data_IF_640035848238
#
_entry.id   IF_640035848238
#
_cell.length_a   1.000
_cell.length_b   1.000
_cell.length_c   1.000
_cell.angle_alpha   90.00
_cell.angle_beta   90.00
_cell.angle_gamma   90.00
#
_symmetry.space_group_name_H-M   'P 1'
#
loop_
_entity.id
_entity.type
_entity.pdbx_description
1 polymer ?
#
# COMPACT_ATOMS: atom_id res chain seq x y z
N UNK A 1 -10.88 25.42 1.84
CA UNK A 1 -9.46 24.66 1.25
C UNK A 1 -9.49 23.73 2.24
N UNK A 2 -9.04 22.10 1.42
CA UNK A 2 -9.56 21.74 0.51
C UNK A 2 -10.34 20.54 0.52
N UNK A 3 -11.37 20.56 -0.43
CA UNK A 3 -12.10 19.13 -0.83
C UNK A 3 -11.10 17.92 -1.10
N UNK A 4 -11.51 17.09 -0.21
CA UNK A 4 -9.87 15.92 0.07
C UNK A 4 -10.48 14.95 -1.27
N UNK A 5 -10.19 15.26 -2.52
CA UNK A 5 -10.26 14.62 -3.78
C UNK A 5 -9.91 13.05 -3.00
N UNK A 6 -10.66 12.33 -2.35
CA UNK A 6 -10.78 11.12 -1.79
C UNK A 6 -10.82 10.44 -3.25
N UNK A 7 -10.12 9.68 -3.73
CA UNK A 7 -10.45 8.64 -4.94
C UNK A 7 -11.48 7.63 -4.70
N UNK A 8 -12.27 7.68 -5.97
CA UNK A 8 -13.81 6.50 -5.74
C UNK A 8 -13.29 5.38 -5.11
N UNK A 9 -13.65 4.81 -4.09
CA UNK A 9 -13.28 3.06 -3.47
C UNK A 9 -13.38 2.55 -4.47
N UNK A 10 -12.40 2.05 -5.37
CA UNK A 10 -11.87 1.39 -6.58
C UNK A 10 -12.77 -0.13 -6.13
N UNK A 11 -13.09 -0.92 -7.25
CA UNK A 11 -14.59 -1.84 -7.01
C UNK A 11 -13.88 -2.95 -6.50
N UNK A 12 -14.39 -3.86 -6.18
CA UNK A 12 -13.79 -4.78 -4.93
C UNK A 12 -13.07 -5.95 -5.58
N UNK A 13 -12.72 -6.01 -7.30
CA UNK A 13 -12.21 -7.14 -7.88
C UNK A 13 -11.26 -6.43 -8.86
N UNK A 14 -11.04 -5.33 -8.87
CA UNK A 14 -9.89 -4.59 -10.16
C UNK A 14 -8.78 -5.42 -10.36
N UNK A 15 -8.56 -6.03 -10.96
CA UNK A 15 -7.41 -7.20 -11.39
C UNK A 15 -5.82 -5.48 -11.68
N UNK A 16 -5.44 -5.06 -10.11
CA UNK A 16 -4.42 -4.47 -10.36
C UNK A 16 -3.44 -4.87 -11.16
N UNK A 17 -2.86 -4.64 -12.15
CA UNK A 17 -1.63 -4.50 -13.12
C UNK A 17 -0.37 -4.23 -11.80
N UNK A 18 0.56 -5.63 -12.20
CA UNK A 18 1.34 -6.16 -11.49
C UNK A 18 2.35 -5.06 -11.15
N UNK A 19 2.57 -4.29 -12.22
CA UNK A 19 3.76 -2.85 -11.93
C UNK A 19 2.87 -1.70 -10.42
N UNK A 20 1.72 -1.87 -10.77
CA UNK A 20 0.92 -0.87 -9.72
C UNK A 20 1.01 -1.35 -8.56
N UNK A 21 0.61 -2.70 -8.60
CA UNK A 21 1.02 -3.58 -6.83
C UNK A 21 2.58 -3.18 -6.50
N UNK A 22 3.03 -3.48 -7.33
CA UNK A 22 4.69 -3.50 -6.71
C UNK A 22 4.81 -1.73 -6.92
N UNK A 23 4.74 -0.93 -7.61
CA UNK A 23 4.73 0.12 -7.01
C UNK A 23 4.24 0.96 -5.63
N UNK A 24 3.18 0.54 -5.12
CA UNK A 24 2.65 0.27 -3.38
C UNK A 24 3.41 -0.18 -2.57
N UNK A 25 4.15 -1.21 -3.17
CA UNK A 25 4.81 -1.72 -2.02
C UNK A 25 6.42 -0.66 -2.33
N UNK A 26 6.70 -0.23 -3.21
CA UNK A 26 8.03 0.38 -3.01
C UNK A 26 8.10 2.10 -2.36
N UNK A 27 6.48 2.39 -1.99
CA UNK A 27 6.11 3.41 -1.39
C UNK A 27 6.52 2.88 -0.21
N UNK A 28 5.31 1.77 0.37
CA UNK A 28 6.25 1.42 1.69
C UNK A 28 7.50 1.74 2.12
N UNK A 29 7.99 0.76 1.01
CA UNK A 29 9.63 0.35 1.44
C UNK A 29 10.42 1.95 1.70
N UNK A 30 10.03 3.02 0.74
CA UNK A 30 10.98 3.93 1.18
C UNK A 30 10.29 4.96 2.00
N UNK A 31 9.39 4.11 3.23
CA UNK A 31 9.38 4.78 4.16
C UNK A 31 7.88 5.49 4.51
N UNK A 32 6.95 5.61 3.38
CA UNK A 32 5.54 6.15 3.71
C UNK A 32 4.79 5.39 4.29
N UNK A 33 3.72 5.64 5.52
CA UNK A 33 3.11 5.01 6.19
C UNK A 33 2.38 4.27 5.11
N UNK A 34 1.64 2.51 5.47
CA UNK A 34 0.38 1.88 5.02
C UNK A 34 -1.15 3.13 4.89
N UNK A 35 -1.20 3.46 5.76
CA UNK A 35 -2.12 4.50 5.55
C UNK A 35 -2.22 5.72 4.29
N UNK A 36 -0.84 5.99 4.78
CA UNK A 36 -0.55 7.16 3.34
C UNK A 36 -0.90 6.81 2.04
N UNK A 37 -0.07 5.46 1.77
CA UNK A 37 -0.15 4.64 0.63
C UNK A 37 -1.66 4.30 0.10
N UNK A 38 -2.40 3.65 0.75
CA UNK A 38 -3.94 3.41 0.49
C UNK A 38 -4.66 4.60 0.33
N UNK A 39 -4.20 6.21 1.45
CA UNK A 39 -5.45 7.40 1.15
C UNK A 39 -4.70 8.23 -0.54
N UNK A 40 -3.34 7.57 -0.85
CA UNK A 40 -2.88 7.77 -2.05
C UNK A 40 -3.12 7.38 -3.37
N UNK A 41 -3.44 5.68 -2.87
CA UNK A 41 -3.97 5.50 -4.19
C UNK A 41 -5.13 4.62 -4.67
N UNK A 42 -5.62 4.84 -2.99
CA UNK A 42 -7.45 4.84 -3.30
C UNK A 42 -7.71 3.16 -3.29
N UNK A 43 -6.78 2.38 -2.83
CA UNK A 43 -6.67 0.80 -2.57
C UNK A 43 -7.06 0.61 -0.71
N UNK A 44 -7.28 -0.63 -0.35
CA UNK A 44 -8.10 -1.30 0.65
C UNK A 44 -6.63 -1.71 1.78
N UNK A 45 -6.73 -1.58 2.50
CA UNK A 45 -5.68 -2.03 3.70
C UNK A 45 -5.28 -3.28 3.41
N UNK A 46 -6.86 -4.08 3.05
CA UNK A 46 -6.06 -5.67 3.25
C UNK A 46 -5.43 -6.09 1.68
N UNK A 47 -5.93 -5.18 0.68
CA UNK A 47 -5.29 -5.35 -0.62
C UNK A 47 -3.67 -4.83 -0.37
N UNK A 48 -3.11 -3.76 0.00
CA UNK A 48 -2.25 -3.17 0.51
C UNK A 48 -1.31 -4.37 1.41
N UNK A 49 -2.11 -5.24 2.55
CA UNK A 49 -1.22 -5.89 3.17
C UNK A 49 -0.35 -7.59 2.12
N UNK A 50 -1.87 -7.74 1.51
CA UNK A 50 -1.50 -8.91 0.50
C UNK A 50 -0.02 -8.61 -0.27
N UNK A 51 -0.64 -7.72 -1.01
CA UNK A 51 1.01 -7.32 -1.82
C UNK A 51 2.34 -7.31 -1.42
N UNK A 52 2.20 -6.59 0.18
CA UNK A 52 3.50 -6.02 1.14
C UNK A 52 4.09 -7.70 1.17
N UNK A 53 3.21 -8.64 1.53
CA UNK A 53 3.72 -10.18 1.78
C UNK A 53 3.91 -11.00 0.87
N UNK A 54 3.28 -10.11 -0.81
CA UNK A 54 3.70 -11.18 -1.76
C UNK A 54 5.09 -10.77 -2.42
N UNK A 55 4.91 -9.14 -2.73
CA UNK A 55 6.11 -8.41 -2.91
C UNK A 55 7.05 -7.32 -2.15
N UNK A 56 6.79 -7.25 -0.56
CA UNK A 56 7.72 -7.33 0.18
C UNK A 56 9.06 -7.59 0.25
N UNK A 57 10.07 -6.77 0.42
CA UNK A 57 11.18 -7.34 0.30
C UNK A 57 11.92 -7.84 1.49
N UNK A 58 13.14 -8.01 2.28
CA UNK A 58 13.74 -8.46 3.18
C UNK A 58 13.72 -6.67 4.16
N UNK A 59 13.48 -5.64 3.13
CA UNK A 59 13.43 -4.54 4.18
C UNK A 59 12.32 -4.17 4.72
N UNK A 60 10.89 -4.51 4.12
CA UNK A 60 9.69 -4.38 4.67
C UNK A 60 9.69 -5.69 5.78
N UNK A 61 9.87 -6.97 5.70
CA UNK A 61 10.24 -8.00 6.72
C UNK A 61 10.49 -7.00 8.14
N UNK A 62 11.87 -6.63 7.85
CA UNK A 62 12.89 -5.74 8.97
C UNK A 62 11.66 -4.70 9.57
N UNK A 63 11.37 -3.65 8.58
CA UNK A 63 10.08 -2.81 9.21
C UNK A 63 9.04 -3.21 10.14
N UNK A 64 8.45 -4.45 9.51
CA UNK A 64 7.63 -4.93 10.17
C UNK A 64 7.60 -5.64 11.35
N UNK A 65 8.85 -6.45 11.97
CA UNK A 65 9.52 -6.91 13.14
C UNK A 65 9.77 -5.38 13.80
N UNK A 66 10.21 -4.59 13.28
CA UNK A 66 10.36 -2.90 14.78
C UNK A 66 8.69 -2.54 14.58
N UNK A 67 7.64 -2.82 14.14
CA UNK A 67 6.33 -2.28 14.36
C UNK A 67 5.18 -2.79 15.24
N UNK A 68 5.90 -4.19 15.68
CA UNK A 68 5.49 -4.75 16.70
C UNK A 68 6.08 -5.82 17.97
N UNK A 69 7.13 -4.95 17.98
CA UNK A 69 8.03 -4.86 19.35
C UNK A 69 8.17 -3.21 19.99
#
# INVERSE_FOLDING_TARGET
MTETERPPRRAKNENYAIAFRQEAVRLVESGLSQREVIQRLGINHASLQAWLKQYGTAVYAQMRRKLFT
#
